data_IF_346339929864
#
_entry.id   IF_346339929864
#
_cell.length_a   1.000
_cell.length_b   1.000
_cell.length_c   1.000
_cell.angle_alpha   90.00
_cell.angle_beta   90.00
_cell.angle_gamma   90.00
#
_symmetry.space_group_name_H-M   'P 1'
#
loop_
_entity.id
_entity.type
_entity.pdbx_description
1 polymer ?
#
# COMPACT_ATOMS: atom_id res chain seq x y z
N UNK A 1 12.21 4.24 -4.68
CA UNK A 1 12.56 3.44 -4.25
C UNK A 1 11.05 3.01 -4.29
N UNK A 2 10.19 1.97 -3.25
CA UNK A 2 9.17 1.71 -3.16
C UNK A 2 7.63 2.75 -3.18
N UNK A 3 8.07 3.83 -2.26
CA UNK A 3 7.52 5.10 -1.86
C UNK A 3 7.53 6.42 -2.71
N UNK A 4 8.80 6.37 -3.40
CA UNK A 4 8.38 7.29 -4.88
C UNK A 4 7.54 6.58 -5.66
N UNK A 5 7.84 5.59 -5.91
CA UNK A 5 6.87 4.74 -7.04
C UNK A 5 5.12 4.72 -6.56
N UNK A 6 4.92 4.70 -5.52
CA UNK A 6 3.47 4.93 -4.70
C UNK A 6 3.12 6.74 -4.99
N UNK A 7 4.07 7.52 -4.45
CA UNK A 7 3.95 9.05 -4.84
C UNK A 7 3.19 8.88 -6.39
N UNK A 8 3.68 8.74 -7.21
CA UNK A 8 3.64 8.92 -8.51
C UNK A 8 2.41 8.13 -8.77
N UNK A 9 1.84 6.87 -8.53
CA UNK A 9 0.72 6.49 -8.64
C UNK A 9 -0.59 6.87 -8.01
N UNK A 10 -0.52 7.48 -6.82
CA UNK A 10 -1.53 7.95 -6.39
C UNK A 10 -1.84 9.49 -7.04
N UNK A 11 -0.80 10.30 -7.28
CA UNK A 11 -1.09 11.25 -8.28
C UNK A 11 -1.54 11.15 -9.40
N UNK A 12 -0.83 9.95 -10.56
CA UNK A 12 -2.18 9.55 -11.34
C UNK A 12 -3.60 8.49 -11.14
N UNK A 13 -3.58 8.15 -9.65
CA UNK A 13 -4.88 7.39 -9.61
C UNK A 13 -5.79 7.86 -8.10
N UNK A 14 -5.79 8.89 -7.81
CA UNK A 14 -6.11 9.95 -6.31
C UNK A 14 -7.41 8.66 -5.71
N UNK A 15 -8.14 8.15 -6.34
CA UNK A 15 -9.26 6.97 -5.76
C UNK A 15 -8.68 6.13 -5.37
N UNK A 16 -7.54 5.93 -5.61
CA UNK A 16 -7.34 4.01 -5.88
C UNK A 16 -6.89 4.03 -4.14
N UNK A 17 -7.19 2.87 -3.75
CA UNK A 17 -6.66 2.38 -2.60
C UNK A 17 -5.39 1.35 -2.49
N UNK A 18 -4.43 1.64 -1.57
CA UNK A 18 -3.20 0.95 -1.20
C UNK A 18 -3.75 -0.14 -0.50
N UNK A 19 -3.23 -1.16 -1.11
CA UNK A 19 -3.90 -2.70 -0.07
C UNK A 19 -2.11 -3.50 -0.25
N UNK A 20 -2.26 -4.24 1.09
CA UNK A 20 -1.39 -5.66 1.05
C UNK A 20 -1.81 -6.46 0.25
N UNK A 21 -1.57 -7.72 -0.73
CA UNK A 21 -2.24 -8.48 -1.20
C UNK A 21 -2.65 -9.94 -0.36
N UNK A 22 -2.85 -9.61 0.89
CA UNK A 22 -3.16 -10.45 1.85
C UNK A 22 -4.57 -10.09 2.31
N UNK A 23 -4.79 -8.69 1.89
CA UNK A 23 -5.94 -7.64 2.08
C UNK A 23 -7.14 -8.52 1.25
N UNK A 24 -6.87 -8.52 0.08
CA UNK A 24 -7.87 -9.09 -0.79
C UNK A 24 -8.60 -10.60 -0.19
N UNK A 25 -9.94 -10.32 -0.34
CA UNK A 25 -10.44 -11.26 0.90
C UNK A 25 -10.61 -12.77 0.40
N UNK A 26 -9.94 -13.04 -0.79
CA UNK A 26 -10.01 -14.49 -1.35
C UNK A 26 -8.43 -14.87 -1.38
N UNK A 27 -7.66 -14.14 -0.62
CA UNK A 27 -6.15 -14.29 -0.66
C UNK A 27 -5.67 -14.75 1.05
N UNK A 28 -4.86 -16.31 0.62
CA UNK A 28 -5.25 -16.73 2.24
C UNK A 28 -3.28 -16.61 2.33
N UNK A 29 -2.85 -16.18 1.48
CA UNK A 29 -0.95 -16.10 1.65
C UNK A 29 -0.63 -14.81 3.01
N UNK A 30 0.29 -14.77 3.55
CA UNK A 30 0.74 -13.79 4.18
C UNK A 30 1.41 -12.69 3.45
N UNK A 31 1.60 -12.77 2.23
CA UNK A 31 2.29 -11.68 1.71
C UNK A 31 1.73 -10.41 1.78
N UNK A 32 2.30 -9.07 2.18
CA UNK A 32 3.60 -8.97 1.54
C UNK A 32 4.39 -9.47 3.00
N UNK A 33 3.51 -10.34 3.75
CA UNK A 33 4.30 -10.41 5.10
C UNK A 33 4.05 -9.54 6.07
N UNK A 34 4.10 -8.18 6.02
CA UNK A 34 3.53 -6.61 7.02
C UNK A 34 2.51 -6.13 6.40
N UNK A 35 1.88 -5.53 7.69
CA UNK A 35 0.59 -4.93 7.61
C UNK A 35 1.09 -3.32 6.77
N UNK A 36 0.21 -3.16 5.51
CA UNK A 36 0.78 -2.02 4.42
C UNK A 36 0.34 -0.79 5.04
N UNK A 37 -1.15 -0.68 5.99
CA UNK A 37 -1.67 0.28 6.84
C UNK A 37 -0.78 0.92 7.17
N UNK A 38 -0.19 0.00 8.63
CA UNK A 38 0.70 0.52 9.67
C UNK A 38 2.06 1.02 8.97
N UNK A 39 2.74 0.53 7.78
CA UNK A 39 3.76 0.68 7.05
C UNK A 39 3.36 2.08 6.76
N UNK A 40 2.71 2.05 5.78
CA UNK A 40 2.57 3.61 5.36
C UNK A 40 2.36 4.97 6.61
N UNK A 41 1.56 4.17 7.45
CA UNK A 41 1.81 5.82 8.77
C UNK A 41 3.29 5.62 9.58
N UNK A 42 3.74 4.27 9.25
CA UNK A 42 5.16 4.56 9.96
C UNK A 42 6.05 4.85 9.09
N UNK A 43 6.43 5.38 7.98
CA UNK A 43 6.71 6.11 7.06
C UNK A 43 6.37 7.58 6.74
N UNK A 44 5.36 7.87 6.96
CA UNK A 44 4.70 9.60 7.02
C UNK A 44 4.20 9.22 5.68
N UNK A 45 3.40 8.03 5.53
CA UNK A 45 3.01 8.60 4.10
C UNK A 45 1.65 9.29 3.70
N UNK A 46 1.64 10.81 2.88
CA UNK A 46 0.67 11.94 3.41
C UNK A 46 0.37 11.70 1.62
N UNK A 47 -0.89 12.47 1.49
CA UNK A 47 -1.23 12.92 0.15
C UNK A 47 -2.38 14.12 0.01
#
# INVERSE_FOLDING_TARGET
SLEDLLYSLVLDYPDAEILGHRDLPWVRKSCPCFDVREWLKEIDFHL
#
